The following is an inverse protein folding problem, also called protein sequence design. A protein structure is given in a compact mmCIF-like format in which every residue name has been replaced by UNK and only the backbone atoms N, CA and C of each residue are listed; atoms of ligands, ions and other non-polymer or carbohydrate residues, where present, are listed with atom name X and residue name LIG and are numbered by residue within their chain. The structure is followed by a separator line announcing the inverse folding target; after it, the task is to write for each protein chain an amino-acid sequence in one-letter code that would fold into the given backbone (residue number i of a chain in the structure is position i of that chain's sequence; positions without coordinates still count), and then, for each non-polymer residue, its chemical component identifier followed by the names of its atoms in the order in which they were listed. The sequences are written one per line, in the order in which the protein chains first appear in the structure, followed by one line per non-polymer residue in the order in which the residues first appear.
data_IF_109128009891
#
_entry.id   IF_109128009891
#
_cell.length_a   1.000
_cell.length_b   1.000
_cell.length_c   1.000
_cell.angle_alpha   90.00
_cell.angle_beta   90.00
_cell.angle_gamma   90.00
#
_symmetry.space_group_name_H-M   'P 1'
#
loop_
_entity.id
_entity.type
_entity.pdbx_description
1 polymer ?
#
# COMPACT_ATOMS: atom_id res chain seq x y z
N UNK A 1 17.29 -58.80 47.34
CA UNK A 1 15.87 -58.52 46.55
C UNK A 1 15.77 -56.59 46.54
N UNK A 2 15.19 -56.51 45.23
CA UNK A 2 15.21 -54.62 45.24
C UNK A 2 14.01 -54.29 45.23
N UNK A 3 14.23 -52.84 45.88
CA UNK A 3 12.68 -52.26 45.82
C UNK A 3 13.38 -51.18 44.76
N UNK A 4 12.25 -51.10 43.92
CA UNK A 4 11.81 -50.01 42.71
C UNK A 4 10.41 -49.23 42.75
N UNK A 5 9.74 -48.47 43.44
CA UNK A 5 8.80 -47.75 43.58
C UNK A 5 8.59 -46.76 41.90
N UNK A 6 7.84 -47.41 41.48
CA UNK A 6 7.42 -46.86 40.11
C UNK A 6 6.27 -45.56 40.30
N UNK A 7 7.12 -44.41 40.50
CA UNK A 7 5.87 -43.28 40.39
C UNK A 7 5.13 -42.63 38.67
N UNK A 8 4.02 -43.03 39.36
CA UNK A 8 3.12 -42.46 37.72
C UNK A 8 3.18 -41.16 37.62
N UNK A 9 4.00 -40.57 36.72
CA UNK A 9 3.66 -39.14 36.78
C UNK A 9 2.16 -39.04 35.84
N UNK A 10 1.23 -37.82 35.81
CA UNK A 10 0.22 -37.29 35.59
C UNK A 10 0.35 -36.66 33.96
N UNK A 11 -0.89 -37.55 33.48
CA UNK A 11 -0.37 -37.45 31.48
C UNK A 11 -1.94 -36.16 31.43
N UNK A 12 -0.26 -35.13 31.75
CA UNK A 12 -1.28 -33.16 31.42
C UNK A 12 0.08 -32.87 30.72
N UNK A 13 0.84 -33.27 30.10
CA UNK A 13 2.03 -32.23 29.40
C UNK A 13 1.26 -32.77 27.82
N UNK A 14 0.83 -31.29 27.85
CA UNK A 14 0.63 -31.18 26.15
C UNK A 14 1.82 -30.58 25.69
N UNK A 15 2.23 -31.42 24.35
CA UNK A 15 3.62 -30.76 23.80
C UNK A 15 2.98 -29.22 23.53
N UNK A 16 3.76 -28.37 24.23
CA UNK A 16 3.90 -27.05 23.71
C UNK A 16 4.23 -27.04 22.49
N UNK A 17 3.16 -26.45 21.78
CA UNK A 17 3.31 -26.96 20.23
C UNK A 17 4.68 -25.71 19.78
N UNK A 18 5.41 -25.82 19.94
CA UNK A 18 6.49 -24.92 19.14
C UNK A 18 6.09 -24.78 17.45
N UNK A 19 5.53 -23.60 17.87
CA UNK A 19 5.21 -23.56 16.11
C UNK A 19 6.29 -22.76 15.71
N UNK A 20 7.35 -23.10 15.73
CA UNK A 20 8.84 -22.28 15.11
C UNK A 20 7.95 -22.64 13.07
N UNK A 21 6.93 -21.73 13.06
CA UNK A 21 6.62 -21.67 11.65
C UNK A 21 6.36 -20.30 11.22
N UNK A 22 7.33 -19.78 11.97
CA UNK A 22 7.46 -17.93 12.05
C UNK A 22 7.90 -17.45 10.40
N UNK A 23 9.11 -18.74 9.58
CA UNK A 23 9.62 -18.35 8.51
C UNK A 23 8.98 -18.31 7.14
N UNK A 24 8.14 -19.50 7.33
CA UNK A 24 7.69 -19.84 6.44
C UNK A 24 6.00 -19.14 5.40
N UNK A 25 5.24 -18.91 6.98
CA UNK A 25 4.00 -18.63 6.52
C UNK A 25 3.43 -17.14 6.32
N UNK A 26 4.40 -16.13 6.39
CA UNK A 26 4.38 -14.63 5.90
C UNK A 26 5.16 -14.06 4.75
N UNK A 27 5.53 -15.41 4.15
CA UNK A 27 6.52 -15.59 2.51
C UNK A 27 5.52 -14.55 1.50
N UNK A 28 4.48 -15.62 1.88
CA UNK A 28 3.38 -14.84 0.49
C UNK A 28 2.96 -13.72 0.55
N UNK A 29 2.48 -13.46 2.14
CA UNK A 29 1.98 -11.54 2.05
C UNK A 29 3.57 -10.30 2.18
N UNK A 30 4.93 -11.20 3.05
CA UNK A 30 5.79 -9.96 2.92
C UNK A 30 6.10 -9.74 1.24
N UNK A 31 5.77 -10.85 0.54
CA UNK A 31 6.18 -10.74 -1.50
C UNK A 31 4.86 -9.52 -1.96
N UNK A 32 3.75 -9.87 -1.31
CA UNK A 32 2.91 -8.61 -1.79
C UNK A 32 3.23 -7.80 -0.89
N UNK A 33 3.14 -7.24 -0.11
CA UNK A 33 4.09 -5.89 0.63
C UNK A 33 4.95 -5.23 -0.39
N UNK A 34 5.62 -6.35 -0.47
CA UNK A 34 7.16 -5.28 -1.62
C UNK A 34 6.72 -5.17 -2.78
N UNK A 35 5.44 -5.79 -3.64
CA UNK A 35 5.05 -5.01 -4.80
C UNK A 35 3.98 -3.78 -4.24
N UNK A 36 3.11 -3.85 -3.43
CA UNK A 36 2.50 -3.01 -3.03
C UNK A 36 3.11 -1.89 -2.53
N UNK A 37 4.32 -2.10 -1.78
CA UNK A 37 5.12 -0.70 -1.62
C UNK A 37 5.88 -0.18 -3.01
N UNK A 38 6.29 -1.05 -4.13
CA UNK A 38 6.93 -0.65 -5.08
C UNK A 38 5.91 0.51 -5.24
N UNK A 39 4.57 -0.27 -6.11
CA UNK A 39 3.66 0.43 -6.72
C UNK A 39 3.32 1.36 -6.05
N UNK A 40 3.12 1.93 -4.36
CA UNK A 40 2.93 3.22 -3.81
C UNK A 40 3.94 4.25 -4.37
N UNK A 41 5.46 3.98 -4.09
CA UNK A 41 5.84 4.65 -4.78
C UNK A 41 6.23 4.81 -5.97
N UNK A 42 6.39 4.37 -7.16
CA UNK A 42 6.24 4.66 -8.63
C UNK A 42 4.92 5.55 -8.32
N UNK A 43 3.56 5.25 -8.23
CA UNK A 43 2.36 5.83 -8.06
C UNK A 43 2.59 7.71 -7.29
N UNK A 44 3.28 7.77 -6.24
CA UNK A 44 3.69 8.99 -5.94
C UNK A 44 4.37 9.44 -6.81
N UNK A 45 5.38 9.13 -7.30
CA UNK A 45 6.46 9.55 -8.38
C UNK A 45 5.51 9.80 -9.02
N UNK A 46 5.43 9.31 -10.27
CA UNK A 46 4.44 9.66 -11.34
C UNK A 46 3.28 10.42 -10.79
N UNK A 47 2.33 10.41 -9.62
CA UNK A 47 1.75 11.67 -9.45
C UNK A 47 2.23 12.98 -9.28
N UNK A 48 3.27 12.83 -8.73
CA UNK A 48 4.10 14.11 -8.18
C UNK A 48 4.68 14.85 -9.58
N UNK A 49 5.29 14.10 -10.39
CA UNK A 49 5.62 14.53 -11.90
C UNK A 49 4.96 15.63 -12.50
N UNK A 50 3.30 14.09 -12.71
CA UNK A 50 2.40 15.33 -13.13
C UNK A 50 1.75 16.19 -12.68
N UNK A 51 1.62 16.42 -11.28
CA UNK A 51 1.39 17.59 -10.79
C UNK A 51 2.07 18.86 -10.86
N UNK A 52 3.53 18.54 -11.17
CA UNK A 52 4.31 20.00 -11.63
C UNK A 52 4.27 20.39 -13.06
N UNK A 53 3.46 19.49 -14.13
CA UNK A 53 3.00 20.02 -15.62
C UNK A 53 2.40 21.12 -15.10
N UNK A 54 3.22 22.31 -16.35
CA UNK A 54 2.11 23.39 -16.48
C UNK A 54 0.86 23.49 -17.45
N UNK A 55 -0.05 24.18 -16.45
CA UNK A 55 -1.37 24.33 -17.48
C UNK A 55 -1.31 24.73 -18.86
N UNK A 56 -2.32 24.19 -19.87
CA UNK A 56 -1.60 24.33 -21.47
C UNK A 56 -2.14 26.15 -21.62
N UNK A 57 -1.92 26.70 -22.76
CA UNK A 57 -1.17 28.38 -22.47
C UNK A 57 -2.78 28.71 -22.75
N UNK A 58 -3.92 27.94 -23.38
CA UNK A 58 -5.27 28.50 -24.08
C UNK A 58 -6.31 27.95 -23.11
N UNK A 59 -6.36 28.05 -21.85
CA UNK A 59 -7.41 27.62 -20.83
C UNK A 59 -8.37 28.83 -20.56
N UNK A 60 -9.99 28.83 -20.39
CA UNK A 60 -10.54 30.00 -19.98
C UNK A 60 -10.36 29.93 -18.58
N UNK A 61 -11.09 31.40 -17.55
CA UNK A 61 -10.12 31.05 -15.91
C UNK A 61 -10.89 30.11 -15.43
N UNK A 62 -12.02 29.56 -15.59
CA UNK A 62 -12.63 28.35 -14.88
C UNK A 62 -12.00 26.77 -15.38
N UNK A 63 -11.33 26.63 -16.24
CA UNK A 63 -10.79 25.51 -16.72
C UNK A 63 -8.83 25.74 -15.83
N UNK A 64 -8.49 26.73 -16.21
CA UNK A 64 -7.18 27.00 -15.42
C UNK A 64 -7.62 26.76 -13.51
N UNK A 65 -8.65 27.64 -13.27
CA UNK A 65 -8.85 27.08 -11.55
C UNK A 65 -9.25 25.60 -11.58
N UNK A 66 -10.03 24.50 -12.25
CA UNK A 66 -10.09 23.09 -12.12
C UNK A 66 -8.93 22.81 -12.45
N UNK A 67 -7.95 23.33 -13.26
CA UNK A 67 -6.58 22.78 -13.50
C UNK A 67 -5.63 22.42 -12.19
N UNK A 68 -6.11 23.70 -11.57
CA UNK A 68 -4.76 23.95 -10.34
C UNK A 68 -5.29 22.94 -9.55
N UNK A 69 -6.93 22.92 -9.30
CA UNK A 69 -7.52 21.64 -8.23
C UNK A 69 -7.27 20.62 -8.47
N UNK A 70 -7.33 20.21 -9.72
CA UNK A 70 -6.63 18.76 -10.41
C UNK A 70 -4.87 18.63 -9.80
N UNK A 71 -4.25 19.09 -10.09
CA UNK A 71 -2.81 19.61 -9.80
C UNK A 71 -2.63 19.40 -8.78
N UNK A 72 -3.45 20.09 -7.17
CA UNK A 72 -3.54 20.02 -6.40
C UNK A 72 -3.81 18.76 -5.14
N UNK A 73 -5.05 17.73 -6.03
CA UNK A 73 -5.40 16.23 -5.88
C UNK A 73 -4.17 16.13 -6.03
N UNK A 74 -3.32 15.40 -7.15
CA UNK A 74 -2.64 14.89 -8.06
C UNK A 74 -1.46 15.25 -6.44
N UNK A 75 -1.00 16.09 -6.28
CA UNK A 75 0.12 16.64 -5.62
C UNK A 75 -0.82 15.85 -4.01
N UNK A 76 -1.57 16.37 -3.42
CA UNK A 76 -1.95 15.27 -2.06
C UNK A 76 -2.06 13.82 -2.29
N UNK A 77 -2.67 13.50 -3.29
CA UNK A 77 -2.89 11.69 -3.66
C UNK A 77 -1.16 11.35 -3.79
N UNK A 78 -0.23 12.14 -4.16
CA UNK A 78 1.34 11.69 -4.01
C UNK A 78 1.53 11.74 -2.49
N UNK A 79 1.74 12.71 -1.83
CA UNK A 79 1.56 12.32 -0.77
C UNK A 79 0.87 11.16 0.41
N UNK A 80 -0.17 11.04 -0.05
CA UNK A 80 -0.62 9.87 0.61
C UNK A 80 -0.34 8.63 0.35
N UNK A 81 0.27 8.56 -0.55
CA UNK A 81 0.52 7.48 -1.41
C UNK A 81 2.60 6.93 -0.91
N UNK A 82 3.12 8.14 -0.48
CA UNK A 82 4.27 8.29 0.08
C UNK A 82 4.43 7.88 1.33
N UNK A 83 3.33 8.54 2.01
CA UNK A 83 3.67 7.97 3.41
C UNK A 83 2.63 6.59 3.75
N UNK A 84 2.05 5.81 2.58
CA UNK A 84 1.39 4.43 3.00
C UNK A 84 2.82 3.68 2.86
N UNK A 85 3.65 4.54 1.36
CA UNK A 85 4.72 3.28 0.65
C UNK A 85 5.86 3.76 2.53
N UNK A 86 6.13 4.61 3.04
CA UNK A 86 6.85 4.86 4.62
C UNK A 86 6.67 3.81 5.71
N UNK A 87 5.16 3.68 5.52
CA UNK A 87 4.58 2.67 6.07
C UNK A 87 4.99 1.17 5.90
N UNK A 88 4.60 0.89 4.91
CA UNK A 88 4.76 -0.18 4.59
C UNK A 88 6.44 -0.62 4.57
N UNK A 89 7.34 -0.03 4.38
CA UNK A 89 8.51 0.06 4.46
C UNK A 89 8.88 -0.36 6.33
N UNK A 90 8.30 -0.03 6.98
CA UNK A 90 8.25 0.39 8.34
C UNK A 90 8.37 -0.91 8.79
N UNK A 91 7.11 -1.73 8.30
CA UNK A 91 7.01 -2.79 8.23
C UNK A 91 7.94 -4.00 7.63
N UNK A 92 7.88 -3.75 6.69
CA UNK A 92 9.19 -4.47 5.81
C UNK A 92 10.78 -4.40 6.45
N UNK A 93 10.94 -3.77 6.95
CA UNK A 93 12.27 -3.67 7.59
C UNK A 93 12.32 -4.23 9.19
N UNK A 94 10.76 -4.73 9.80
CA UNK A 94 10.60 -5.53 11.03
C UNK A 94 11.05 -7.39 10.40
N UNK A 95 11.41 -7.30 9.10
CA UNK A 95 11.58 -8.89 8.69
C UNK A 95 10.65 -10.16 8.82
N UNK A 96 11.12 -10.73 9.32
CA UNK A 96 10.37 -12.18 9.63
C UNK A 96 9.68 -11.94 10.93
N UNK A 97 9.52 -10.63 12.26
CA UNK A 97 8.50 -10.51 13.37
C UNK A 97 7.91 -9.33 12.52
N UNK A 98 7.53 -8.74 11.80
CA UNK A 98 6.40 -8.74 11.18
C UNK A 98 5.00 -9.51 11.38
N UNK A 99 4.15 -9.09 12.32
CA UNK A 99 3.22 -10.11 12.62
C UNK A 99 2.19 -9.89 11.01
N UNK A 100 1.91 -11.35 10.88
CA UNK A 100 0.70 -11.52 9.13
C UNK A 100 -0.01 -10.09 9.40
N UNK A 101 -0.48 -10.29 11.11
CA UNK A 101 -1.50 -9.44 10.20
C UNK A 101 -1.29 -7.61 10.27
N UNK A 102 -0.52 -7.33 10.76
CA UNK A 102 -0.11 -6.03 10.35
C UNK A 102 0.58 -6.21 8.98
N UNK A 103 0.84 -6.87 8.02
CA UNK A 103 1.26 -6.97 6.71
C UNK A 103 0.18 -6.74 6.06
N UNK A 104 -1.15 -7.53 6.60
CA UNK A 104 -2.46 -7.85 5.69
C UNK A 104 -3.34 -6.00 6.10
N UNK A 105 -3.20 -5.73 6.82
CA UNK A 105 -3.23 -4.31 7.67
C UNK A 105 -3.11 -3.67 6.53
N UNK A 106 -1.62 -3.22 6.48
CA UNK A 106 -0.76 -2.34 5.54
C UNK A 106 -1.70 -2.87 3.69
N UNK A 107 -1.49 -3.94 3.30
CA UNK A 107 -2.09 -4.55 1.93
C UNK A 107 -3.66 -3.78 2.09
N UNK A 108 -4.43 -4.02 2.82
CA UNK A 108 -5.53 -3.37 3.08
C UNK A 108 -5.54 -1.85 2.76
N UNK A 109 -4.79 -1.14 3.66
CA UNK A 109 -4.74 0.43 3.59
C UNK A 109 -4.32 0.64 2.20
N UNK A 110 -3.64 0.15 1.47
CA UNK A 110 -3.26 0.69 0.06
C UNK A 110 -4.20 0.67 -0.93
N UNK A 111 -5.07 -1.04 -0.36
CA UNK A 111 -6.17 -1.22 -1.61
C UNK A 111 -7.22 0.04 -1.36
N UNK A 112 -7.54 0.39 -0.14
CA UNK A 112 -8.53 1.52 0.08
C UNK A 112 -8.03 2.71 0.02
N UNK A 113 -6.77 3.67 -0.27
CA UNK A 113 -6.32 4.49 -0.59
C UNK A 113 -6.44 4.70 -2.46
N UNK A 114 -5.71 3.13 -3.00
CA UNK A 114 -6.01 3.88 -4.73
C UNK A 114 -7.70 3.57 -4.61
N UNK A 115 -8.57 3.27 -3.99
CA UNK A 115 -9.55 3.37 -4.12
C UNK A 115 -10.26 4.45 -4.21
N UNK A 116 -9.79 5.54 -3.16
CA UNK A 116 -10.44 6.71 -2.85
C UNK A 116 -9.71 7.54 -3.50
N UNK A 117 -8.74 6.81 -4.27
CA UNK A 117 -8.33 8.21 -5.28
C UNK A 117 -8.89 7.93 -6.11
N UNK A 118 -8.94 6.90 -6.91
CA UNK A 118 -10.08 6.17 -8.17
C UNK A 118 -11.06 7.14 -7.79
N UNK A 119 -11.89 7.00 -7.00
CA UNK A 119 -13.19 7.54 -6.67
C UNK A 119 -13.14 8.85 -6.83
N UNK A 120 -12.38 9.82 -5.88
CA UNK A 120 -12.28 11.29 -5.83
C UNK A 120 -11.62 11.76 -7.91
N UNK A 121 -10.55 10.96 -8.11
CA UNK A 121 -10.71 11.05 -9.76
C UNK A 121 -11.55 11.09 -10.48
N UNK A 122 -13.14 11.00 -10.26
CA UNK A 122 -14.03 11.11 -11.05
C UNK A 122 -14.43 12.37 -11.11
N UNK A 123 -14.13 12.88 -10.10
CA UNK A 123 -14.65 14.60 -10.56
C UNK A 123 -13.56 15.48 -11.05
N UNK A 124 -12.79 14.55 -11.84
CA UNK A 124 -11.66 15.43 -12.90
C UNK A 124 -11.92 14.72 -14.54
N UNK A 125 -12.90 13.95 -14.03
CA UNK A 125 -12.84 13.12 -15.90
C UNK A 125 -13.54 13.38 -16.73
N UNK A 126 -14.29 15.12 -16.51
CA UNK A 126 -14.63 15.93 -17.78
C UNK A 126 -13.41 17.10 -18.27
N UNK A 127 -12.23 17.23 -17.12
CA UNK A 127 -11.28 18.05 -17.57
C UNK A 127 -10.84 18.19 -19.11
N UNK A 128 -11.28 17.61 -20.01
CA UNK A 128 -10.55 18.20 -21.24
C UNK A 128 -9.40 17.93 -21.23
N UNK A 129 -9.14 19.19 -21.10
CA UNK A 129 -7.47 20.10 -21.14
C UNK A 129 -6.26 19.06 -20.59
N UNK A 130 -6.69 18.62 -19.51
CA UNK A 130 -5.89 17.16 -18.48
C UNK A 130 -6.20 16.00 -18.57
N UNK A 131 -7.03 15.55 -19.66
CA UNK A 131 -7.31 14.04 -20.46
C UNK A 131 -6.33 13.21 -20.15
N UNK A 132 -5.25 13.58 -21.10
CA UNK A 132 -4.30 12.41 -21.06
C UNK A 132 -3.47 12.36 -19.96
N UNK A 133 -3.36 13.52 -19.15
CA UNK A 133 -2.76 13.76 -17.72
C UNK A 133 -3.70 13.23 -17.05
N UNK A 134 -4.87 13.00 -16.88
CA UNK A 134 -5.78 12.37 -15.81
C UNK A 134 -5.43 11.03 -16.17
N UNK A 135 -5.68 10.55 -17.42
CA UNK A 135 -5.50 8.90 -17.58
C UNK A 135 -3.83 8.27 -17.15
N UNK A 136 -2.98 8.89 -17.31
CA UNK A 136 -1.52 8.88 -16.75
C UNK A 136 -1.47 8.91 -15.47
N UNK A 137 -1.97 9.71 -15.08
CA UNK A 137 -2.19 9.70 -13.37
C UNK A 137 -2.93 8.17 -12.83
N UNK A 138 -4.10 8.14 -13.35
CA UNK A 138 -4.68 6.43 -13.09
C UNK A 138 -3.82 5.52 -13.56
N UNK A 139 -3.44 5.35 -14.77
CA UNK A 139 -2.47 4.22 -15.02
C UNK A 139 -1.60 3.96 -13.71
N UNK A 140 -0.89 4.70 -13.48
CA UNK A 140 -0.01 4.88 -12.34
C UNK A 140 -0.48 4.22 -10.98
N UNK A 141 -1.79 4.87 -10.85
CA UNK A 141 -2.13 4.15 -9.66
C UNK A 141 -2.83 2.98 -9.49
N UNK A 142 -3.50 2.89 -10.83
CA UNK A 142 -3.90 0.68 -10.74
C UNK A 142 -2.67 0.74 -11.42
N UNK A 143 -1.65 0.51 -11.35
CA UNK A 143 -0.28 -0.51 -11.28
C UNK A 143 -0.65 -0.76 -13.07
N UNK A 144 -1.18 -0.42 -13.98
CA UNK A 144 -1.52 -1.01 -15.22
C UNK A 144 -0.10 -0.78 -16.01
N UNK A 145 0.13 -1.41 -16.77
CA UNK A 145 1.87 -1.25 -17.93
C UNK A 145 1.38 -1.95 -18.99
#
# INVERSE_FOLDING_TARGET
MALTLLVATPAWAYPRVATETTTAENAPFRAKLILNASIARRAATTLRSIAKQQAPAKLSATEKKRFAEHSKWLSDSAAKMEAVHERMQKVLAKGDKAPATEIATMSMEFVNLRDAIEAEARRFADLKPAAARHAAAMNAVRAEK
#
